data_IF_444100282505
#
_entry.id   IF_444100282505
#
_cell.length_a   1.000
_cell.length_b   1.000
_cell.length_c   1.000
_cell.angle_alpha   90.00
_cell.angle_beta   90.00
_cell.angle_gamma   90.00
#
_symmetry.space_group_name_H-M   'P 1'
#
loop_
_entity.id
_entity.type
_entity.pdbx_description
1 polymer ?
#
# COMPACT_ATOMS: atom_id res chain seq x y z
N UNK A 1 -7.43 30.77 9.22
CA UNK A 1 -7.98 31.77 9.54
C UNK A 1 -8.86 30.95 10.62
N UNK A 2 -9.50 31.92 11.33
CA UNK A 2 -9.93 31.85 12.46
C UNK A 2 -11.67 31.29 12.12
N UNK A 3 -11.68 30.03 12.49
CA UNK A 3 -12.93 28.73 11.97
C UNK A 3 -13.86 29.10 13.55
N UNK A 4 -15.34 29.17 13.56
CA UNK A 4 -16.29 28.90 14.34
C UNK A 4 -16.31 27.43 14.61
N UNK A 5 -16.46 26.16 15.47
CA UNK A 5 -16.89 25.24 14.89
C UNK A 5 -18.36 25.35 15.35
N UNK A 6 -19.61 24.69 14.73
CA UNK A 6 -20.72 24.61 14.50
C UNK A 6 -21.09 23.90 15.29
N UNK A 7 -20.43 23.12 15.58
CA UNK A 7 -21.26 21.80 16.65
C UNK A 7 -21.35 22.03 18.33
N UNK A 8 -19.15 22.15 18.29
CA UNK A 8 -19.04 22.68 20.04
C UNK A 8 -18.67 24.29 20.15
N UNK A 9 -19.62 24.96 19.32
CA UNK A 9 -19.16 26.23 19.30
C UNK A 9 -17.60 27.31 19.60
N UNK A 10 -16.66 26.10 19.56
CA UNK A 10 -15.32 26.46 19.92
C UNK A 10 -14.79 27.25 18.51
N UNK A 11 -14.02 28.50 19.31
CA UNK A 11 -13.19 29.60 18.46
C UNK A 11 -11.70 29.11 18.17
N UNK A 12 -11.23 28.39 16.71
CA UNK A 12 -10.01 28.00 16.85
C UNK A 12 -9.32 28.44 15.09
N UNK A 13 -7.57 28.49 15.62
CA UNK A 13 -7.03 28.97 13.78
C UNK A 13 -6.69 27.77 13.39
N UNK A 14 -7.27 27.71 11.79
CA UNK A 14 -7.53 26.64 11.24
C UNK A 14 -6.37 27.19 10.08
N UNK A 15 -5.27 25.95 10.02
CA UNK A 15 -4.48 26.22 8.97
C UNK A 15 -4.75 26.82 7.96
N UNK A 16 -4.15 27.86 7.29
CA UNK A 16 -4.75 28.82 6.06
C UNK A 16 -4.76 27.46 4.30
N UNK A 17 -5.37 27.09 3.71
CA UNK A 17 -5.54 26.59 2.29
C UNK A 17 -5.67 24.80 2.28
N UNK A 18 -6.75 24.78 3.63
CA UNK A 18 -7.30 23.15 3.51
C UNK A 18 -8.64 23.37 3.44
N UNK A 19 -8.76 22.21 2.70
CA UNK A 19 -10.52 22.17 1.99
C UNK A 19 -11.16 21.74 3.39
N UNK A 20 -10.75 20.54 4.71
CA UNK A 20 -11.11 20.06 5.63
C UNK A 20 -10.21 20.77 6.63
N UNK A 21 -10.69 20.97 7.59
CA UNK A 21 -10.59 21.26 8.95
C UNK A 21 -11.34 20.54 10.19
N UNK A 22 -10.51 20.33 11.23
CA UNK A 22 -11.10 19.05 12.80
C UNK A 22 -10.97 20.14 13.42
N UNK A 23 -11.72 20.48 14.18
CA UNK A 23 -11.73 20.68 14.84
C UNK A 23 -10.93 20.13 16.35
N UNK A 24 -10.13 21.30 17.05
CA UNK A 24 -9.34 20.73 18.00
C UNK A 24 -9.89 20.29 19.44
N UNK A 25 -11.18 20.51 19.67
CA UNK A 25 -12.05 20.25 20.75
C UNK A 25 -12.89 19.29 21.13
N UNK A 26 -13.75 18.78 19.99
CA UNK A 26 -14.45 17.98 19.80
C UNK A 26 -14.28 17.13 18.93
N UNK A 27 -12.87 17.32 17.90
CA UNK A 27 -12.69 16.59 16.96
C UNK A 27 -14.18 16.65 15.37
N UNK A 28 -14.85 17.32 15.40
CA UNK A 28 -15.87 17.39 14.10
C UNK A 28 -14.81 18.23 13.03
N UNK A 29 -15.36 17.59 12.05
CA UNK A 29 -14.44 18.07 10.29
C UNK A 29 -15.29 19.34 9.56
N UNK A 30 -15.03 20.18 8.84
CA UNK A 30 -15.66 20.86 8.52
C UNK A 30 -15.03 21.32 7.26
N UNK A 31 -15.94 21.07 6.30
CA UNK A 31 -15.13 21.61 4.89
C UNK A 31 -16.41 22.49 4.08
N UNK A 32 -15.76 23.69 3.67
CA UNK A 32 -16.46 24.46 3.06
C UNK A 32 -17.86 24.82 3.58
N UNK A 33 -18.16 25.25 4.57
CA UNK A 33 -19.20 25.29 5.58
C UNK A 33 -20.32 24.56 5.64
N UNK A 34 -19.50 23.05 5.16
CA UNK A 34 -20.51 21.42 5.39
C UNK A 34 -20.09 21.22 6.96
N UNK A 35 -20.32 20.33 7.79
CA UNK A 35 -20.01 19.81 8.80
C UNK A 35 -20.35 18.46 8.74
N UNK A 36 -19.24 17.66 9.16
CA UNK A 36 -19.56 16.32 8.93
C UNK A 36 -19.10 15.82 10.89
N UNK A 37 -19.84 15.08 10.77
CA UNK A 37 -20.21 14.63 12.35
C UNK A 37 -19.05 13.67 12.32
N UNK A 38 -19.13 12.43 11.60
CA UNK A 38 -18.47 10.86 11.70
C UNK A 38 -16.88 11.51 11.09
N UNK A 39 -15.66 11.65 12.26
CA UNK A 39 -14.84 11.41 12.28
C UNK A 39 -13.73 10.41 12.59
N UNK A 40 -13.46 9.14 12.48
CA UNK A 40 -12.84 8.52 12.82
C UNK A 40 -10.82 8.23 12.36
N UNK A 41 -10.44 7.37 13.17
CA UNK A 41 -9.21 7.28 13.13
C UNK A 41 -9.06 5.64 13.61
N UNK A 42 -7.92 5.00 12.59
CA UNK A 42 -7.35 3.48 12.60
C UNK A 42 -5.86 3.97 14.04
N UNK A 43 -6.50 3.11 15.01
CA UNK A 43 -5.42 3.61 16.38
C UNK A 43 -3.77 2.68 15.27
N UNK A 44 -3.43 3.75 15.76
CA UNK A 44 -1.79 3.18 15.39
C UNK A 44 -1.41 2.05 16.50
N UNK A 45 -1.43 0.82 15.44
CA UNK A 45 -1.09 -0.72 16.89
C UNK A 45 0.38 -0.52 17.00
N UNK A 46 1.20 -0.30 16.30
CA UNK A 46 2.90 -0.57 15.94
C UNK A 46 3.46 0.76 16.12
N UNK A 47 4.11 0.65 17.51
CA UNK A 47 4.98 1.67 17.41
C UNK A 47 6.14 2.36 16.30
N UNK A 48 6.75 3.00 16.66
CA UNK A 48 8.00 3.72 16.20
C UNK A 48 8.92 2.68 15.98
N UNK A 49 9.34 1.53 17.17
CA UNK A 49 10.34 0.65 18.07
C UNK A 49 10.13 -0.94 16.79
N UNK A 50 8.80 -1.11 17.29
CA UNK A 50 8.13 -2.11 16.88
C UNK A 50 8.41 -2.02 15.22
N UNK A 51 7.92 -0.66 14.37
CA UNK A 51 8.07 -0.74 13.19
C UNK A 51 9.02 -0.60 12.31
N UNK A 52 10.56 -0.17 13.04
CA UNK A 52 12.01 -0.44 12.61
C UNK A 52 12.30 -1.89 12.67
N UNK A 53 11.83 -2.56 13.70
CA UNK A 53 12.07 -4.14 13.81
C UNK A 53 11.59 -4.60 13.00
N UNK A 54 10.08 -4.51 12.30
CA UNK A 54 9.67 -5.21 11.60
C UNK A 54 10.18 -5.47 10.20
N UNK A 55 10.48 -3.56 9.84
CA UNK A 55 10.84 -3.17 8.53
C UNK A 55 12.47 -3.87 8.49
N UNK A 56 13.37 -3.99 9.35
CA UNK A 56 14.72 -4.06 9.32
C UNK A 56 14.75 -6.03 9.29
N UNK A 57 13.73 -6.89 10.23
CA UNK A 57 13.69 -7.79 9.94
C UNK A 57 12.92 -8.55 8.45
N UNK A 58 12.77 -7.88 8.19
CA UNK A 58 11.91 -8.35 6.86
C UNK A 58 13.46 -8.79 5.40
N UNK A 59 12.97 -9.75 5.47
CA UNK A 59 13.71 -10.53 4.83
C UNK A 59 14.14 -10.59 3.12
N UNK A 60 13.64 -9.55 1.97
CA UNK A 60 13.25 -9.84 0.71
C UNK A 60 14.56 -10.51 0.37
N UNK A 61 14.63 -11.01 -1.21
CA UNK A 61 15.74 -12.08 -1.84
C UNK A 61 17.11 -10.93 -2.06
N UNK A 62 18.10 -11.37 -1.52
CA UNK A 62 19.18 -10.98 -1.35
C UNK A 62 19.89 -9.39 -0.45
N UNK A 63 18.62 -9.49 0.65
CA UNK A 63 19.19 -8.66 1.60
C UNK A 63 19.77 -9.55 2.27
N UNK A 64 21.30 -8.35 3.29
CA UNK A 64 21.93 -8.91 3.89
C UNK A 64 21.36 -9.38 5.72
N UNK A 65 21.86 -10.63 5.84
CA UNK A 65 21.60 -10.87 7.38
C UNK A 65 21.76 -10.10 8.42
N UNK A 66 23.00 -9.20 8.58
CA UNK A 66 23.23 -8.23 9.46
C UNK A 66 22.33 -6.82 8.97
N UNK A 67 21.01 -6.81 8.51
CA UNK A 67 20.42 -5.63 7.90
C UNK A 67 20.07 -5.44 9.40
N UNK A 68 19.41 -6.02 10.19
CA UNK A 68 18.66 -5.06 11.72
C UNK A 68 19.81 -4.45 12.32
N UNK A 69 21.18 -4.90 12.27
CA UNK A 69 22.08 -4.15 13.00
C UNK A 69 22.11 -2.48 11.99
N UNK A 70 21.63 -1.60 11.52
CA UNK A 70 21.24 -0.72 10.24
C UNK A 70 20.99 0.42 11.71
N UNK A 71 21.38 1.44 11.61
CA UNK A 71 20.65 3.06 12.48
C UNK A 71 19.67 3.57 11.91
N UNK A 72 18.53 3.40 12.88
CA UNK A 72 17.64 3.76 12.48
C UNK A 72 17.82 5.90 12.45
N UNK A 73 17.52 6.66 11.52
CA UNK A 73 17.78 8.09 11.16
C UNK A 73 16.54 8.75 11.39
N UNK A 74 15.08 8.33 10.79
CA UNK A 74 13.85 9.33 11.00
C UNK A 74 12.52 7.88 11.27
N UNK A 75 11.94 8.91 11.93
CA UNK A 75 10.26 8.21 11.73
C UNK A 75 9.30 8.86 11.85
N UNK A 76 8.39 8.80 11.01
CA UNK A 76 7.32 10.12 10.62
C UNK A 76 6.05 9.20 10.44
N UNK A 77 5.84 9.68 11.42
CA UNK A 77 3.74 8.73 11.47
C UNK A 77 3.30 9.69 10.29
N UNK A 78 2.47 9.28 9.39
CA UNK A 78 1.21 9.86 8.44
C UNK A 78 0.13 9.62 8.38
N UNK A 79 -1.32 10.38 8.60
CA UNK A 79 -2.14 9.84 8.61
C UNK A 79 -3.25 10.25 7.17
N UNK A 80 -3.20 9.14 6.23
CA UNK A 80 -3.84 9.11 5.20
C UNK A 80 -5.63 9.61 5.55
N UNK A 81 -6.23 10.63 4.71
CA UNK A 81 -7.89 10.56 4.84
C UNK A 81 -8.51 9.72 3.83
N UNK A 82 -9.23 8.97 4.46
CA UNK A 82 -10.43 8.15 3.66
C UNK A 82 -11.39 8.39 3.56
N UNK A 83 -12.23 8.30 3.04
CA UNK A 83 -13.90 8.58 2.77
C UNK A 83 -14.27 7.12 3.10
N UNK A 84 -15.70 7.31 4.09
CA UNK A 84 -15.94 5.97 4.16
C UNK A 84 -17.53 5.99 3.90
N UNK A 85 -17.91 4.86 2.91
CA UNK A 85 -19.01 5.23 2.69
C UNK A 85 -19.89 3.87 3.03
N UNK A 86 -21.20 4.10 2.85
CA UNK A 86 -22.14 2.32 3.19
C UNK A 86 -22.75 2.33 2.14
N UNK A 87 -22.97 1.06 1.27
CA UNK A 87 -23.09 0.69 -0.02
C UNK A 87 -24.33 -0.20 -0.17
N UNK A 88 -25.26 -0.37 0.05
CA UNK A 88 -26.22 -1.17 -0.25
C UNK A 88 -26.20 -1.53 -1.64
N UNK A 89 -27.55 -2.70 -1.76
CA UNK A 89 -27.01 -3.47 -2.93
C UNK A 89 -28.56 -4.03 -2.84
N UNK A 90 -29.71 -3.86 -3.75
CA UNK A 90 -30.89 -4.01 -3.90
C UNK A 90 -30.93 -4.82 -4.89
N UNK A 91 -32.14 -5.75 -5.10
CA UNK A 91 -32.65 -6.39 -3.72
C UNK A 91 -32.09 -7.34 -2.68
N UNK A 92 -30.92 -7.16 -2.59
CA UNK A 92 -30.09 -8.33 -2.34
C UNK A 92 -28.83 -7.56 -0.86
N UNK A 93 -30.21 -6.88 0.17
CA UNK A 93 -29.78 -5.76 1.29
C UNK A 93 -28.71 -6.47 2.15
N UNK A 94 -28.72 -8.14 2.36
CA UNK A 94 -27.89 -8.38 2.96
C UNK A 94 -26.37 -8.26 2.33
N UNK A 95 -25.94 -7.94 1.72
CA UNK A 95 -24.54 -7.15 0.92
C UNK A 95 -23.87 -6.56 1.01
N UNK A 96 -24.84 -5.55 1.80
CA UNK A 96 -24.50 -4.15 2.42
C UNK A 96 -23.21 -4.18 2.90
N UNK A 97 -22.37 -3.48 2.72
CA UNK A 97 -21.34 -3.57 2.87
C UNK A 97 -20.80 -1.73 3.27
N UNK A 98 -19.54 -1.67 4.38
CA UNK A 98 -18.89 -0.37 4.19
C UNK A 98 -17.43 -0.35 3.58
N UNK A 99 -16.90 0.48 2.61
CA UNK A 99 -15.83 0.57 1.77
C UNK A 99 -14.89 2.19 2.36
N UNK A 100 -13.90 1.81 2.20
CA UNK A 100 -12.97 2.88 1.86
C UNK A 100 -12.28 3.39 1.03
N UNK A 101 -12.20 4.91 0.60
CA UNK A 101 -11.33 5.08 -0.31
C UNK A 101 -10.64 6.24 -0.21
N UNK A 102 -9.30 6.10 -1.00
CA UNK A 102 -8.14 7.20 -0.62
C UNK A 102 -8.99 8.75 -0.81
N UNK A 103 -9.04 9.21 -0.02
CA UNK A 103 -9.24 10.70 -0.39
C UNK A 103 -8.35 11.81 -1.10
N UNK A 104 -7.51 11.56 -0.90
CA UNK A 104 -6.27 12.49 -1.53
C UNK A 104 -5.42 11.84 -2.70
N UNK A 105 -5.29 13.02 -3.99
CA UNK A 105 -5.15 12.54 -5.30
C UNK A 105 -3.09 11.92 -5.52
N UNK A 106 -2.99 12.63 -4.58
CA UNK A 106 -1.24 12.46 -4.44
C UNK A 106 -0.74 12.57 -3.14
N UNK A 107 -0.31 10.93 -2.27
CA UNK A 107 -0.12 10.41 -1.22
C UNK A 107 1.81 10.84 -1.20
N UNK A 108 2.17 11.18 0.43
CA UNK A 108 2.92 11.93 0.34
C UNK A 108 4.49 10.50 0.38
N UNK A 109 3.95 9.64 0.12
CA UNK A 109 5.01 8.35 -0.70
C UNK A 109 3.76 7.25 -1.21
N UNK A 110 4.75 6.72 -1.95
CA UNK A 110 4.24 5.50 -3.09
C UNK A 110 3.36 4.40 -2.41
N UNK A 111 1.79 4.06 -2.30
CA UNK A 111 1.03 2.87 -2.09
C UNK A 111 1.37 1.93 -2.99
N UNK A 112 1.24 0.61 -2.67
CA UNK A 112 0.73 -0.74 -3.72
C UNK A 112 -0.30 -0.38 -4.85
N UNK A 113 -0.14 -0.62 -6.12
CA UNK A 113 -1.22 -0.34 -6.36
C UNK A 113 -2.33 -0.99 -6.43
N UNK A 114 -2.54 -1.88 -5.58
CA UNK A 114 -3.68 -2.05 -5.29
C UNK A 114 -4.05 -2.57 -3.54
N UNK A 115 -3.51 -1.05 -2.93
CA UNK A 115 -3.53 -1.15 -1.06
C UNK A 115 -5.40 -0.98 -1.16
N UNK A 116 -5.80 -2.36 -0.41
CA UNK A 116 -7.00 -2.12 -0.11
C UNK A 116 -7.22 -1.61 1.57
N UNK A 117 -7.45 -0.60 1.65
CA UNK A 117 -7.96 0.03 3.33
C UNK A 117 -9.30 -0.58 3.81
N UNK A 118 -8.79 -1.15 4.62
CA UNK A 118 -9.98 -1.74 5.70
C UNK A 118 -10.96 -0.68 6.25
N UNK A 119 -12.21 -0.95 6.03
CA UNK A 119 -13.36 0.20 6.47
C UNK A 119 -13.72 -0.55 7.95
N UNK A 120 -13.46 -1.53 8.65
CA UNK A 120 -14.08 -2.14 9.91
C UNK A 120 -12.68 -1.85 11.01
N UNK A 121 -13.21 -1.86 12.47
CA UNK A 121 -12.22 -1.31 13.43
C UNK A 121 -11.27 0.13 13.69
N UNK A 122 -12.43 0.98 13.28
CA UNK A 122 -12.57 2.50 13.37
C UNK A 122 -12.65 3.04 14.56
N UNK A 123 -12.64 3.87 15.44
CA UNK A 123 -12.39 4.88 16.82
C UNK A 123 -12.49 6.15 16.73
N UNK A 124 -13.60 6.70 17.12
CA UNK A 124 -14.02 8.13 17.25
C UNK A 124 -12.42 9.04 17.03
N UNK A 125 -12.26 9.76 16.17
CA UNK A 125 -11.32 10.68 16.10
C UNK A 125 -11.53 11.88 17.66
N UNK A 126 -9.39 11.51 18.56
CA UNK A 126 -9.62 12.66 19.18
C UNK A 126 -8.27 13.85 19.31
N UNK A 127 -8.68 14.71 18.98
CA UNK A 127 -7.57 16.07 18.80
C UNK A 127 -6.80 15.81 19.54
N UNK A 128 -6.58 15.54 20.56
CA UNK A 128 -5.10 14.67 21.17
C UNK A 128 -4.26 13.84 20.20
N UNK A 129 -4.79 13.29 19.43
CA UNK A 129 -3.97 12.39 18.75
C UNK A 129 -3.23 13.15 17.00
N UNK A 130 -4.28 14.90 17.28
CA UNK A 130 -3.08 15.77 15.82
C UNK A 130 -2.15 15.60 16.17
N UNK A 131 -1.66 15.57 17.40
CA UNK A 131 0.22 15.92 17.67
C UNK A 131 1.03 14.55 17.58
N UNK A 132 0.54 13.51 17.32
CA UNK A 132 1.11 11.78 17.58
C UNK A 132 1.76 11.69 16.17
N UNK A 133 1.56 13.02 14.91
CA UNK A 133 1.71 12.35 13.36
C UNK A 133 1.21 13.67 12.63
N UNK A 134 1.81 13.58 11.44
CA UNK A 134 0.80 14.07 10.21
C UNK A 134 -0.30 14.05 9.60
N UNK A 135 -1.26 14.79 10.15
CA UNK A 135 -3.06 14.74 9.40
C UNK A 135 -3.15 15.36 8.24
N UNK A 136 -2.74 14.32 7.41
CA UNK A 136 -3.04 14.92 5.69
C UNK A 136 -4.51 14.99 5.55
N UNK A 137 -4.96 16.20 4.47
CA UNK A 137 -6.09 16.93 4.25
C UNK A 137 -6.35 16.33 3.22
N UNK A 138 -8.24 15.95 2.87
CA UNK A 138 -8.69 15.57 1.79
C UNK A 138 -8.42 16.55 0.85
N UNK A 139 -8.44 15.88 -0.35
CA UNK A 139 -8.48 16.74 -1.64
C UNK A 139 -9.56 16.91 -3.04
N UNK A 140 -9.85 15.42 -2.91
CA UNK A 140 -10.96 14.79 -3.87
C UNK A 140 -12.05 14.90 -3.16
N UNK A 141 -13.10 15.02 -4.38
CA UNK A 141 -14.20 14.90 -3.18
C UNK A 141 -14.94 13.69 -3.20
N UNK A 142 -16.16 13.20 -2.49
CA UNK A 142 -16.40 12.38 -2.33
C UNK A 142 -17.24 11.00 -3.34
N UNK A 143 -17.49 11.97 -4.04
CA UNK A 143 -18.29 11.33 -5.40
C UNK A 143 -16.96 10.73 -6.22
N UNK A 144 -15.92 11.58 -6.48
CA UNK A 144 -15.07 11.32 -7.79
C UNK A 144 -14.19 9.82 -6.48
N UNK A 145 -13.93 9.26 -5.64
CA UNK A 145 -13.26 8.75 -4.90
C UNK A 145 -14.17 7.67 -4.90
N UNK A 146 -15.26 7.39 -4.93
CA UNK A 146 -16.31 6.62 -5.10
C UNK A 146 -16.19 5.37 -6.24
N UNK A 147 -15.45 5.78 -7.68
CA UNK A 147 -15.10 5.55 -8.50
C UNK A 147 -13.99 4.06 -8.63
N UNK A 148 -13.51 4.60 -7.56
CA UNK A 148 -12.29 3.91 -6.71
C UNK A 148 -12.48 2.60 -6.61
N UNK A 149 -13.53 2.51 -5.67
CA UNK A 149 -14.28 1.32 -5.23
C UNK A 149 -14.70 0.21 -6.53
N UNK A 150 -14.65 0.31 -7.70
CA UNK A 150 -15.24 -0.28 -8.69
C UNK A 150 -15.30 -1.91 -8.51
N UNK A 151 -14.19 -2.48 -7.83
CA UNK A 151 -13.92 -3.72 -7.77
C UNK A 151 -14.36 -4.51 -6.24
N UNK A 152 -14.98 -3.80 -5.35
CA UNK A 152 -15.95 -3.80 -4.56
C UNK A 152 -17.53 -4.33 -4.96
N UNK A 153 -17.72 -3.08 -5.82
CA UNK A 153 -19.15 -2.95 -6.53
C UNK A 153 -19.38 -4.05 -7.90
N UNK A 154 -18.18 -4.34 -8.31
CA UNK A 154 -17.94 -6.06 -9.55
C UNK A 154 -18.05 -7.18 -8.87
N UNK A 155 -17.39 -7.08 -7.12
CA UNK A 155 -17.59 -8.05 -6.67
C UNK A 155 -19.12 -8.60 -6.55
N UNK A 156 -20.03 -7.59 -5.64
CA UNK A 156 -20.97 -7.54 -5.28
C UNK A 156 -22.19 -7.87 -6.87
N UNK A 157 -22.04 -7.82 -7.84
CA UNK A 157 -22.38 -8.03 -9.26
C UNK A 157 -22.60 -9.48 -9.43
N UNK A 158 -21.09 -9.81 -9.25
CA UNK A 158 -20.72 -11.20 -9.45
C UNK A 158 -21.30 -12.03 -8.37
N UNK A 159 -21.01 -12.09 -7.71
CA UNK A 159 -22.26 -12.71 -6.51
C UNK A 159 -23.63 -12.83 -7.29
N UNK A 160 -24.30 -11.73 -7.51
CA UNK A 160 -25.66 -11.45 -7.61
C UNK A 160 -25.99 -12.32 -8.95
N UNK A 161 -24.90 -12.38 -9.99
CA UNK A 161 -25.22 -13.20 -11.31
C UNK A 161 -25.34 -14.61 -10.99
N UNK A 162 -24.74 -14.65 -9.88
CA UNK A 162 -24.92 -16.26 -9.52
C UNK A 162 -26.47 -16.47 -8.91
N UNK A 163 -27.07 -16.02 -8.80
CA UNK A 163 -28.73 -15.61 -8.14
C UNK A 163 -29.66 -15.53 -9.58
N UNK A 164 -28.71 -14.64 -11.02
CA UNK A 164 -29.23 -14.36 -11.81
C UNK A 164 -30.91 -13.17 -11.23
N UNK A 165 -30.08 -12.41 -10.28
CA UNK A 165 -30.65 -10.84 -9.94
C UNK A 165 -29.83 -10.28 -10.47
N UNK A 166 -30.71 -9.18 -11.10
CA UNK A 166 -30.13 -7.81 -11.34
C UNK A 166 -29.97 -6.68 -9.68
N UNK A 167 -28.86 -6.27 -10.00
CA UNK A 167 -28.93 -5.39 -8.55
C UNK A 167 -28.56 -4.13 -9.00
N UNK A 168 -29.12 -3.19 -7.94
CA UNK A 168 -29.21 -1.74 -7.94
C UNK A 168 -28.15 -1.43 -7.17
N UNK A 169 -27.12 -0.55 -6.57
CA UNK A 169 -26.38 0.49 -6.16
C UNK A 169 -26.23 1.52 -5.58
N UNK A 170 -26.48 1.53 -4.30
CA UNK A 170 -27.07 2.69 -3.82
C UNK A 170 -25.52 3.17 -2.69
N UNK A 171 -25.63 3.99 -2.40
CA UNK A 171 -24.10 4.41 -1.67
C UNK A 171 -24.70 5.86 -0.59
N UNK A 172 -24.08 6.17 0.38
CA UNK A 172 -24.09 6.96 1.24
C UNK A 172 -22.50 7.60 1.79
N UNK A 173 -22.31 8.73 1.92
CA UNK A 173 -20.94 9.55 2.32
C UNK A 173 -21.08 8.82 4.08
N UNK A 174 -20.43 8.38 4.87
CA UNK A 174 -20.94 8.43 6.26
C UNK A 174 -19.36 9.12 6.88
N UNK A 175 -18.31 9.23 6.72
CA UNK A 175 -17.64 10.32 7.17
C UNK A 175 -16.11 10.03 6.60
N UNK A 176 -15.38 10.54 7.55
CA UNK A 176 -13.89 10.38 7.02
C UNK A 176 -12.85 9.64 8.07
N UNK A 177 -11.93 9.13 7.87
CA UNK A 177 -11.33 8.39 8.44
C UNK A 177 -9.42 8.33 8.39
N UNK A 178 -8.60 8.43 9.06
CA UNK A 178 -7.70 8.62 8.90
C UNK A 178 -6.66 7.17 9.29
N UNK A 179 -6.11 6.74 8.34
CA UNK A 179 -5.48 5.84 8.08
C UNK A 179 -3.82 6.01 8.93
N UNK A 180 -3.02 5.00 9.80
CA UNK A 180 -2.15 5.58 10.19
C UNK A 180 -0.48 4.86 9.26
N UNK A 181 -0.08 5.26 8.89
CA UNK A 181 1.89 5.05 8.25
C UNK A 181 2.87 5.47 8.67
N UNK A 182 3.87 4.41 9.11
CA UNK A 182 5.43 4.73 9.54
C UNK A 182 6.16 5.17 8.22
N UNK A 183 6.79 5.95 7.98
CA UNK A 183 7.69 6.17 6.76
C UNK A 183 9.10 6.64 7.63
N UNK A 184 10.53 5.46 7.33
CA UNK A 184 10.96 5.25 8.17
C UNK A 184 12.05 5.69 7.04
N UNK A 185 13.44 6.07 7.97
CA UNK A 185 14.84 6.48 7.18
C UNK A 185 15.21 5.74 8.21
N UNK A 186 16.79 4.44 7.40
CA UNK A 186 17.71 4.16 8.28
C UNK A 186 18.87 3.82 7.41
N UNK A 187 20.04 3.91 8.10
CA UNK A 187 21.19 4.10 7.56
C UNK A 187 21.89 2.86 7.63
N UNK A 188 22.08 2.04 6.93
CA UNK A 188 23.21 1.09 6.85
C UNK A 188 24.52 1.22 5.99
N UNK A 189 25.63 0.93 7.31
CA UNK A 189 26.93 1.58 6.73
C UNK A 189 26.90 3.08 6.75
N UNK A 190 27.22 3.42 5.34
CA UNK A 190 27.27 5.07 5.06
C UNK A 190 25.70 5.38 3.80
N UNK A 191 25.09 4.20 3.81
CA UNK A 191 24.04 4.27 3.04
C UNK A 191 22.70 4.39 3.23
N UNK A 192 21.61 5.74 3.08
CA UNK A 192 20.81 5.77 4.06
C UNK A 192 19.64 4.93 2.64
N UNK A 193 18.32 4.62 3.54
CA UNK A 193 17.36 3.78 2.87
C UNK A 193 16.11 4.02 3.37
N UNK A 194 15.10 3.94 2.75
CA UNK A 194 13.79 3.84 3.33
C UNK A 194 12.57 2.46 3.40
N UNK A 195 12.14 2.93 4.47
CA UNK A 195 10.57 1.75 4.37
C UNK A 195 9.84 2.22 4.53
N UNK A 196 8.48 1.87 4.26
CA UNK A 196 7.10 2.10 4.35
C UNK A 196 6.29 0.80 4.99
N UNK A 197 5.93 1.14 6.22
CA UNK A 197 5.05 0.77 7.22
C UNK A 197 3.59 0.96 7.64
N UNK A 198 3.13 0.31 7.52
CA UNK A 198 1.48 -0.03 8.26
C UNK A 198 1.49 0.40 9.24
N UNK A 199 1.03 1.61 9.81
CA UNK A 199 0.89 1.55 11.19
C UNK A 199 -0.05 0.64 12.39
N UNK A 200 -1.47 0.31 11.56
CA UNK A 200 -2.45 -0.01 11.95
C UNK A 200 -2.42 -1.52 12.18
N UNK A 201 -1.43 -2.08 11.73
CA UNK A 201 -1.17 -4.08 11.12
C UNK A 201 0.62 -3.91 11.57
N UNK A 202 0.82 -3.11 10.89
CA UNK A 202 2.71 -3.75 10.66
C UNK A 202 3.37 -3.89 9.95
N UNK A 203 2.44 -4.61 8.73
CA UNK A 203 3.05 -4.83 7.31
C UNK A 203 3.66 -4.01 6.88
N UNK A 204 4.93 -4.63 6.05
CA UNK A 204 5.99 -3.87 5.61
C UNK A 204 5.43 -3.79 3.80
N UNK A 205 5.37 -2.43 3.78
CA UNK A 205 4.61 -2.08 2.65
C UNK A 205 6.06 -2.16 1.17
N UNK A 206 6.88 -1.30 1.56
CA UNK A 206 7.89 -0.56 0.68
C UNK A 206 9.29 -0.73 1.68
N UNK A 207 10.16 -1.51 0.86
CA UNK A 207 11.46 -1.76 1.69
C UNK A 207 12.44 -1.74 0.63
N UNK A 208 13.29 -0.04 0.63
CA UNK A 208 14.77 -0.43 -0.20
C UNK A 208 15.56 -0.90 0.71
N UNK A 209 16.28 -1.71 0.52
CA UNK A 209 17.58 -2.62 1.25
C UNK A 209 18.95 -2.71 0.31
N UNK A 210 20.48 -2.57 0.61
CA UNK A 210 21.57 -3.21 0.04
C UNK A 210 21.13 -4.44 -0.51
N UNK A 211 21.93 -4.53 -1.69
CA UNK A 211 21.80 -6.21 -2.23
C UNK A 211 23.26 -7.19 -1.77
N UNK A 212 23.39 -8.15 -0.67
CA UNK A 212 24.08 -8.88 -0.56
C UNK A 212 25.22 -9.40 -1.21
N UNK A 213 26.40 -9.75 -0.80
CA UNK A 213 27.21 -10.18 -1.98
C UNK A 213 26.90 -12.02 -2.13
N UNK A 214 26.24 -12.17 -1.19
CA UNK A 214 25.42 -13.33 -1.38
C UNK A 214 24.41 -13.63 -2.27
N UNK A 215 23.57 -12.53 -2.08
CA UNK A 215 22.11 -12.55 -2.94
C UNK A 215 22.55 -11.87 -4.48
N UNK A 216 23.58 -11.35 -4.76
CA UNK A 216 23.91 -11.02 -6.02
C UNK A 216 24.83 -12.41 -7.01
N UNK A 217 25.54 -13.33 -5.96
CA UNK A 217 25.73 -14.15 -6.38
C UNK A 217 24.77 -15.42 -6.70
N UNK A 218 23.81 -15.51 -5.88
CA UNK A 218 22.32 -16.05 -6.17
C UNK A 218 21.63 -15.95 -7.02
N UNK A 219 21.16 -14.49 -7.66
CA UNK A 219 20.82 -13.97 -8.42
C UNK A 219 21.78 -14.18 -10.03
N UNK A 220 22.58 -14.33 -9.62
CA UNK A 220 23.65 -14.83 -11.19
C UNK A 220 23.62 -15.97 -11.58
N UNK A 221 23.51 -17.22 -9.89
CA UNK A 221 23.50 -18.37 -10.44
C UNK A 221 21.85 -19.03 -10.78
N UNK A 222 20.89 -18.58 -10.20
CA UNK A 222 19.51 -18.70 -10.74
C UNK A 222 19.23 -18.12 -12.33
N UNK A 223 20.29 -17.26 -12.88
CA UNK A 223 20.56 -16.88 -14.16
C UNK A 223 20.85 -17.66 -15.46
N UNK A 224 21.80 -18.84 -14.79
CA UNK A 224 23.06 -19.63 -15.53
C UNK A 224 21.93 -20.63 -15.31
N UNK A 225 21.52 -21.32 -14.14
CA UNK A 225 20.86 -22.15 -14.09
C UNK A 225 19.52 -22.22 -15.41
N UNK A 226 18.63 -20.64 -15.48
CA UNK A 226 17.66 -20.68 -16.42
C UNK A 226 18.39 -21.06 -17.82
N UNK A 227 19.02 -20.33 -17.85
CA UNK A 227 19.70 -20.73 -19.45
C UNK A 227 19.92 -21.52 -19.63
N UNK A 228 20.64 -22.43 -18.79
CA UNK A 228 21.54 -23.92 -19.18
C UNK A 228 20.14 -25.07 -19.08
N UNK A 229 19.01 -24.79 -18.19
CA UNK A 229 18.02 -25.84 -18.15
C UNK A 229 17.17 -25.51 -19.35
N UNK A 230 16.73 -24.53 -19.92
CA UNK A 230 15.83 -24.47 -21.30
C UNK A 230 16.73 -24.65 -21.93
N UNK A 231 18.45 -24.35 -22.38
CA UNK A 231 18.98 -24.75 -23.36
C UNK A 231 18.94 -26.25 -23.31
N UNK A 232 18.87 -27.09 -22.24
CA UNK A 232 19.07 -28.84 -22.33
C UNK A 232 17.51 -29.11 -22.87
N UNK A 233 16.49 -28.78 -22.13
CA UNK A 233 14.78 -28.91 -22.46
C UNK A 233 15.35 -28.97 -24.29
N UNK A 234 15.63 -27.69 -24.74
CA UNK A 234 15.51 -27.21 -25.94
C UNK A 234 16.45 -28.05 -27.08
N UNK A 235 17.45 -28.65 -26.65
CA UNK A 235 18.19 -29.64 -27.37
C UNK A 235 17.49 -31.46 -27.47
N UNK A 236 16.67 -31.77 -26.24
CA UNK A 236 16.26 -32.97 -25.86
C UNK A 236 15.09 -32.56 -27.14
N UNK A 237 14.19 -31.57 -26.90
CA UNK A 237 13.08 -31.25 -27.77
C UNK A 237 13.41 -31.05 -29.36
N UNK A 238 14.74 -30.65 -29.79
CA UNK A 238 15.55 -30.40 -31.34
C UNK A 238 15.64 -32.03 -31.51
N UNK A 239 15.92 -32.75 -30.73
CA UNK A 239 16.33 -33.94 -31.15
C UNK A 239 15.35 -35.04 -31.24
N UNK A 240 14.21 -34.70 -30.71
CA UNK A 240 12.75 -35.78 -30.50
C UNK A 240 11.76 -35.47 -32.05
N UNK A 241 12.70 -34.12 -32.51
CA UNK A 241 11.70 -33.46 -33.71
C UNK A 241 12.95 -33.66 -34.85
N UNK A 242 13.71 -34.60 -34.17
CA UNK A 242 14.51 -34.68 -35.75
C UNK A 242 16.08 -33.52 -36.63
N UNK A 243 15.81 -32.72 -35.52
CA UNK A 243 16.56 -31.23 -35.92
C UNK A 243 17.87 -31.56 -34.90
N UNK A 244 18.87 -30.32 -35.47
CA UNK A 244 20.06 -30.35 -34.89
C UNK A 244 19.98 -29.79 -33.43
N UNK A 245 20.03 -30.59 -32.16
CA UNK A 245 20.29 -30.31 -31.02
C UNK A 245 20.53 -29.38 -30.40
N UNK A 246 21.89 -29.09 -31.20
CA UNK A 246 22.33 -27.03 -31.10
C UNK A 246 21.56 -26.64 -31.22
N UNK A 247 20.56 -26.34 -32.35
CA UNK A 247 19.77 -25.77 -32.86
C UNK A 247 18.47 -25.28 -31.83
N UNK A 248 18.14 -26.43 -31.37
CA UNK A 248 17.08 -26.70 -29.84
C UNK A 248 17.83 -26.00 -28.95
N UNK A 249 18.88 -26.17 -28.41
CA UNK A 249 19.46 -25.37 -27.11
C UNK A 249 19.51 -23.87 -27.46
N UNK A 250 19.95 -23.24 -29.30
CA UNK A 250 19.71 -22.24 -28.81
C UNK A 250 18.98 -21.44 -28.42
N UNK A 251 17.02 -22.05 -29.67
CA UNK A 251 16.21 -21.86 -29.15
C UNK A 251 15.57 -22.14 -27.76
N UNK A 252 15.97 -22.81 -26.81
CA UNK A 252 15.89 -22.94 -25.28
C UNK A 252 16.43 -21.52 -24.73
N UNK A 253 17.82 -21.56 -25.21
CA UNK A 253 18.37 -20.69 -24.35
C UNK A 253 17.76 -18.97 -24.73
N UNK A 254 17.28 -18.71 -25.89
CA UNK A 254 16.94 -17.29 -26.33
C UNK A 254 15.85 -17.18 -25.57
N UNK A 255 14.61 -17.96 -25.43
CA UNK A 255 12.98 -18.16 -24.43
C UNK A 255 13.42 -17.73 -23.10
N UNK A 256 14.73 -17.98 -22.78
CA UNK A 256 15.00 -17.44 -21.24
C UNK A 256 15.80 -16.30 -20.88
N UNK A 257 15.93 -15.80 -22.33
CA UNK A 257 16.94 -14.17 -22.00
C UNK A 257 16.40 -13.67 -21.27
N UNK A 258 14.90 -13.69 -21.30
CA UNK A 258 14.04 -12.25 -20.71
C UNK A 258 14.31 -12.58 -18.86
N UNK A 259 14.09 -13.68 -18.67
CA UNK A 259 14.09 -14.01 -17.12
C UNK A 259 15.57 -13.87 -16.37
N UNK A 260 16.99 -14.34 -17.57
CA UNK A 260 18.11 -14.05 -16.98
C UNK A 260 18.58 -12.80 -17.12
N UNK A 261 18.25 -11.95 -17.82
CA UNK A 261 18.51 -10.45 -18.24
C UNK A 261 17.74 -9.95 -16.78
N UNK A 262 16.83 -10.10 -16.03
CA UNK A 262 16.56 -9.68 -14.82
C UNK A 262 16.88 -10.04 -13.51
N UNK A 263 17.29 -11.14 -13.55
CA UNK A 263 18.08 -11.49 -12.27
C UNK A 263 19.79 -11.30 -12.56
N UNK A 264 20.24 -10.90 -14.13
CA UNK A 264 21.72 -9.98 -14.03
C UNK A 264 21.54 -8.43 -13.67
N UNK A 265 20.46 -8.16 -13.94
CA UNK A 265 19.76 -6.29 -13.95
C UNK A 265 20.26 -6.58 -11.91
N UNK A 266 19.10 -7.47 -11.39
CA UNK A 266 18.99 -7.89 -10.38
C UNK A 266 20.67 -7.23 -9.36
N UNK A 267 21.34 -8.61 -10.10
CA UNK A 267 22.94 -8.82 -8.92
C UNK A 267 23.60 -8.01 -9.78
N UNK A 268 23.37 -7.35 -10.77
CA UNK A 268 24.34 -5.71 -11.09
C UNK A 268 24.22 -4.65 -10.06
N UNK A 269 22.67 -4.79 -9.58
CA UNK A 269 22.41 -3.72 -8.43
C UNK A 269 22.82 -3.88 -7.31
N UNK A 270 23.28 -2.61 -6.58
CA UNK A 270 23.12 -2.65 -5.77
C UNK A 270 22.31 -2.21 -4.55
N UNK A 271 21.44 -1.73 -4.74
CA UNK A 271 20.11 -1.99 -3.98
C UNK A 271 18.99 -2.68 -4.23
N UNK A 272 18.24 -3.57 -3.41
CA UNK A 272 16.82 -4.13 -3.62
C UNK A 272 15.81 -3.43 -3.85
N UNK A 273 14.57 -3.50 -4.11
CA UNK A 273 13.62 -2.71 -3.96
C UNK A 273 12.60 -3.75 -3.90
N UNK A 274 11.57 -4.16 -2.45
CA UNK A 274 10.88 -4.09 -2.02
C UNK A 274 9.13 -3.86 -2.28
N UNK A 275 8.61 -3.95 -3.00
CA UNK A 275 6.65 -3.11 -3.36
C UNK A 275 6.13 -4.14 -2.51
N UNK A 276 5.10 -4.73 -1.81
CA UNK A 276 4.08 -5.66 -1.76
C UNK A 276 3.46 -5.54 -3.00
N UNK A 277 3.12 -6.46 -3.67
CA UNK A 277 2.13 -6.53 -4.96
C UNK A 277 0.65 -6.12 -4.32
N UNK A 278 0.32 -6.72 -3.20
CA UNK A 278 -1.23 -6.43 -3.10
C UNK A 278 -1.45 -7.07 -1.53
N UNK A 279 -2.42 -6.53 -0.67
CA UNK A 279 -2.93 -6.52 0.39
C UNK A 279 -4.46 -7.49 0.19
N UNK A 280 -5.00 -8.24 0.64
CA UNK A 280 -6.37 -8.80 0.84
C UNK A 280 -6.39 -8.31 2.44
#
# INVERSE_FOLDING_TARGET
MKIQCPFCGAKYEAPPGRKFYVCPYCGTVLSEGKTYENVYVFKPTVDKTEAFRKALNFRPFGAPDDLPSASPEAAELHFLPLYLYHITFSPLDELETYATALAVSTPPFKLPKRYVFPARWRTPFKPSLEKIGVFHSPDLSPEETFSSLKDVVEEARDYASVFKVRVSIEWSFEGIVYYPFWQLRYRYRDRPYGALVDAAEGSVLVLDYPISRRGRAEGLGLAATAILSSSAVGALVGAYLYLAPALGALGGALASLGAAARLITFAASRTGKYEAAYRL
#
